data_IF_015858986234
#
_entry.id   IF_015858986234
#
_cell.length_a   1.000
_cell.length_b   1.000
_cell.length_c   1.000
_cell.angle_alpha   90.00
_cell.angle_beta   90.00
_cell.angle_gamma   90.00
#
_symmetry.space_group_name_H-M   'P 1'
#
loop_
_entity.id
_entity.type
_entity.pdbx_description
1 polymer ?
#
# COMPACT_ATOMS: atom_id res chain seq x y z
N UNK A 1 33.93 3.17 -9.32
CA UNK A 1 32.84 2.84 -8.48
C UNK A 1 32.51 1.39 -8.80
N UNK A 2 32.58 0.36 -7.58
CA UNK A 2 31.93 -0.58 -7.97
C UNK A 2 30.52 -0.02 -7.71
N UNK A 3 29.75 -0.98 -9.01
CA UNK A 3 28.38 -1.52 -8.96
C UNK A 3 28.03 -1.79 -7.58
N UNK A 4 27.20 -1.70 -6.19
CA UNK A 4 26.79 -1.75 -5.40
C UNK A 4 25.79 -2.92 -5.63
N UNK A 5 25.90 -4.24 -6.42
CA UNK A 5 24.94 -4.71 -6.74
C UNK A 5 23.38 -5.07 -5.23
N UNK A 6 22.83 -3.83 -4.70
CA UNK A 6 21.67 -4.09 -3.89
C UNK A 6 20.62 -4.78 -4.39
N UNK A 7 20.51 -6.15 -4.11
CA UNK A 7 19.41 -6.79 -5.08
C UNK A 7 17.87 -6.41 -3.81
N UNK A 8 18.03 -5.60 -2.97
CA UNK A 8 16.84 -4.98 -2.02
C UNK A 8 16.40 -3.71 -3.10
N UNK A 9 17.55 -2.84 -3.65
CA UNK A 9 17.00 -1.52 -4.12
C UNK A 9 15.93 -1.97 -5.86
N UNK A 10 16.82 -3.09 -6.07
CA UNK A 10 16.23 -3.40 -7.31
C UNK A 10 14.70 -4.30 -6.92
N UNK A 11 14.64 -4.94 -6.23
CA UNK A 11 13.66 -5.19 -5.57
C UNK A 11 12.35 -4.28 -5.43
N UNK A 12 12.76 -3.03 -4.62
CA UNK A 12 11.84 -1.64 -4.27
C UNK A 12 11.24 -1.43 -5.54
N UNK A 13 12.54 -1.35 -6.75
CA UNK A 13 12.29 -0.65 -7.94
C UNK A 13 10.99 -1.30 -8.63
N UNK A 14 11.42 -2.42 -9.16
CA UNK A 14 10.12 -3.51 -9.56
C UNK A 14 9.32 -3.19 -8.80
N UNK A 15 8.89 -3.62 -7.56
CA UNK A 15 7.43 -3.12 -6.41
C UNK A 15 7.15 -2.35 -7.32
N UNK A 16 7.95 -1.22 -6.99
CA UNK A 16 7.54 0.47 -7.23
C UNK A 16 6.68 0.26 -9.00
N UNK A 17 7.44 0.18 -9.87
CA UNK A 17 7.14 -0.23 -11.41
C UNK A 17 5.56 -0.91 -11.03
N UNK A 18 5.68 -2.47 -10.49
CA UNK A 18 4.51 -2.76 -10.18
C UNK A 18 3.31 -1.90 -10.02
N UNK A 19 3.47 -1.34 -8.85
CA UNK A 19 2.33 -0.98 -8.27
C UNK A 19 1.81 0.50 -8.97
N UNK A 20 2.71 0.86 -9.64
CA UNK A 20 2.68 2.38 -10.52
C UNK A 20 1.47 1.83 -11.89
N UNK A 21 2.00 0.20 -12.28
CA UNK A 21 1.20 -0.30 -13.78
C UNK A 21 -0.38 -0.34 -13.49
N UNK A 22 -0.15 -1.00 -11.80
CA UNK A 22 -1.69 -1.45 -11.76
C UNK A 22 -2.36 -0.04 -11.25
N UNK A 23 -2.03 1.10 -10.48
CA UNK A 23 -2.55 2.19 -10.13
C UNK A 23 -2.95 3.42 -11.11
N UNK A 24 -2.01 3.35 -11.86
CA UNK A 24 -1.69 4.75 -12.63
C UNK A 24 -3.27 5.09 -13.42
N UNK A 25 -4.02 3.76 -13.40
CA UNK A 25 -6.04 4.32 -14.44
C UNK A 25 -6.78 4.43 -12.90
N UNK A 26 -6.28 4.36 -11.59
CA UNK A 26 -7.21 4.29 -10.56
C UNK A 26 -7.02 5.95 -10.50
N UNK A 27 -8.60 6.59 -9.61
CA UNK A 27 -8.86 7.20 -8.98
C UNK A 27 -8.58 7.64 -7.86
N UNK A 28 -8.05 8.53 -6.88
CA UNK A 28 -7.44 8.51 -5.39
C UNK A 28 -8.26 7.79 -4.72
N UNK A 29 -9.97 8.15 -4.65
CA UNK A 29 -11.19 7.55 -4.31
C UNK A 29 -10.84 5.89 -4.18
N UNK A 30 -10.92 5.26 -5.27
CA UNK A 30 -10.63 3.77 -5.48
C UNK A 30 -9.47 3.08 -5.39
N UNK A 31 -8.27 4.10 -5.22
CA UNK A 31 -6.95 3.57 -4.85
C UNK A 31 -7.25 3.38 -3.39
N UNK A 32 -7.82 4.63 -2.65
CA UNK A 32 -8.64 4.23 -0.85
C UNK A 32 -9.23 3.17 -0.77
N UNK A 33 -10.32 2.91 -1.31
CA UNK A 33 -11.08 1.43 -1.23
C UNK A 33 -10.23 0.45 -1.22
N UNK A 34 -9.45 0.26 -2.80
CA UNK A 34 -8.44 -0.84 -2.68
C UNK A 34 -7.85 -1.44 -1.82
N UNK A 35 -6.75 -0.28 -1.11
CA UNK A 35 -6.09 -0.48 -0.16
C UNK A 35 -6.82 -0.71 0.90
N UNK A 36 -7.90 -0.19 1.41
CA UNK A 36 -8.76 -0.34 2.98
C UNK A 36 -8.97 -1.73 2.65
N UNK A 37 -9.60 -2.29 1.55
CA UNK A 37 -10.41 -3.29 1.49
C UNK A 37 -9.24 -4.58 1.69
N UNK A 38 -7.98 -4.68 0.70
CA UNK A 38 -6.91 -5.62 0.97
C UNK A 38 -6.41 -5.41 2.28
N UNK A 39 -5.87 -4.24 3.49
CA UNK A 39 -5.98 -3.99 5.05
C UNK A 39 -7.37 -4.75 6.02
N UNK A 40 -8.12 -4.69 5.53
CA UNK A 40 -8.52 -5.88 6.22
C UNK A 40 -9.25 -6.73 5.78
N UNK A 41 -9.13 -7.49 4.37
CA UNK A 41 -8.91 -9.00 4.51
C UNK A 41 -7.35 -9.61 5.38
N UNK A 42 -6.25 -9.15 4.86
CA UNK A 42 -5.49 -9.12 5.53
C UNK A 42 -5.39 -8.77 6.71
N UNK A 43 -5.87 -8.09 7.88
CA UNK A 43 -6.08 -8.15 9.28
C UNK A 43 -7.07 -9.32 9.65
N UNK A 44 -7.99 -9.52 8.70
CA UNK A 44 -9.20 -10.79 9.23
C UNK A 44 -8.30 -12.15 8.45
N UNK A 45 -7.45 -12.16 8.18
CA UNK A 45 -6.76 -13.63 7.97
C UNK A 45 -5.54 -13.75 8.76
N UNK A 46 -5.24 -12.89 9.70
CA UNK A 46 -4.45 -12.70 10.71
C UNK A 46 -4.75 -12.36 12.02
N UNK A 47 -6.22 -12.32 12.11
CA UNK A 47 -7.32 -12.59 13.20
C UNK A 47 -6.69 -11.51 14.21
N UNK A 48 -6.51 -10.02 13.17
CA UNK A 48 -6.16 -8.94 13.75
C UNK A 48 -7.39 -8.20 13.92
N UNK A 49 -7.99 -7.08 15.27
CA UNK A 49 -8.59 -6.50 15.21
C UNK A 49 -8.02 -5.03 14.54
N UNK A 50 -9.07 -4.64 13.66
CA UNK A 50 -9.06 -3.19 13.05
C UNK A 50 -9.47 -1.94 13.80
N UNK A 51 -8.00 -0.87 14.44
CA UNK A 51 -8.29 -0.16 15.40
C UNK A 51 -8.32 1.64 14.30
N UNK A 52 -9.13 1.72 14.33
CA UNK A 52 -9.45 3.26 13.62
C UNK A 52 -9.88 4.46 14.69
N UNK A 53 -8.66 5.27 14.20
CA UNK A 53 -8.35 6.78 14.65
C UNK A 53 -9.80 7.34 14.82
N UNK A 54 -10.32 8.02 16.02
CA UNK A 54 -11.77 8.68 15.74
C UNK A 54 -11.16 9.91 14.99
N UNK A 55 -11.51 10.73 13.84
CA UNK A 55 -11.32 11.14 12.90
C UNK A 55 -11.73 12.81 13.91
N UNK A 56 -10.93 13.46 14.36
CA UNK A 56 -11.86 14.55 14.75
C UNK A 56 -12.37 15.70 14.05
N UNK A 57 -13.43 16.08 14.52
CA UNK A 57 -14.39 16.83 13.89
C UNK A 57 -14.32 18.04 14.00
N UNK A 58 -13.31 19.03 13.20
CA UNK A 58 -13.06 20.38 13.54
C UNK A 58 -14.60 21.10 13.00
N UNK A 59 -14.81 21.50 14.12
CA UNK A 59 -16.46 22.41 14.58
C UNK A 59 -15.49 23.81 13.88
#
# INVERSE_FOLDING_TARGET
MEKWEYKSLEWIHRVREEDYNETKTLSPKELIDKTRKAGENTASELGLKVVRAKIPTID
#
